data_IF_016863702646
#
_entry.id   IF_016863702646
#
_cell.length_a   1.000
_cell.length_b   1.000
_cell.length_c   1.000
_cell.angle_alpha   90.00
_cell.angle_beta   90.00
_cell.angle_gamma   90.00
#
_symmetry.space_group_name_H-M   'P 1'
#
loop_
_entity.id
_entity.type
_entity.pdbx_description
1 polymer ?
2 non-polymer ?
3 water ?
#
# COMPACT_ATOMS: atom_id res chain seq x y z
N UNK A 2 -3.96 -8.91 17.57
CA UNK A 2 -5.00 -9.93 17.75
C UNK A 2 -4.75 -10.79 18.95
N UNK A 3 -3.47 -11.02 19.23
CA UNK A 3 -2.99 -12.08 20.11
C UNK A 3 -2.97 -13.42 19.31
N UNK A 4 -1.75 -13.83 18.95
CA UNK A 4 -1.54 -14.99 18.09
C UNK A 4 -0.10 -15.19 17.63
N UNK A 5 0.08 -16.26 16.88
CA UNK A 5 1.36 -16.71 16.33
C UNK A 5 2.06 -15.78 15.28
N UNK A 6 2.38 -14.55 15.68
CA UNK A 6 3.34 -13.65 14.99
C UNK A 6 3.12 -12.30 15.60
N UNK A 7 4.21 -11.81 16.16
CA UNK A 7 4.15 -10.68 17.06
C UNK A 7 4.81 -9.46 16.39
N UNK A 8 4.25 -8.27 16.61
CA UNK A 8 4.59 -7.13 15.79
C UNK A 8 4.78 -5.85 16.51
N UNK A 9 5.62 -5.05 15.92
CA UNK A 9 5.87 -3.78 16.51
C UNK A 9 5.63 -2.82 15.44
N UNK A 10 5.03 -1.71 15.84
CA UNK A 10 4.53 -0.72 14.96
C UNK A 10 5.33 0.48 15.26
N UNK A 11 6.25 0.77 14.33
CA UNK A 11 7.03 1.95 14.34
C UNK A 11 6.21 3.18 14.74
N UNK A 12 5.79 4.01 13.80
CA UNK A 12 5.42 5.38 14.14
C UNK A 12 4.10 5.55 14.93
N UNK A 13 4.01 4.91 16.10
CA UNK A 13 2.80 4.80 16.89
C UNK A 13 1.64 5.84 16.97
N UNK A 14 1.92 7.15 16.92
CA UNK A 14 0.85 8.17 16.91
C UNK A 14 0.73 8.84 15.53
N UNK A 15 1.39 8.22 14.55
CA UNK A 15 1.18 8.51 13.13
C UNK A 15 -0.26 8.16 12.72
N UNK A 16 -0.72 8.84 11.67
CA UNK A 16 -2.00 8.53 11.07
C UNK A 16 -1.88 7.10 10.61
N UNK A 17 -0.75 6.75 10.02
CA UNK A 17 -0.55 5.33 9.86
C UNK A 17 -0.47 4.45 11.13
N UNK A 18 0.38 4.83 12.13
CA UNK A 18 0.49 4.00 13.36
C UNK A 18 -0.88 3.76 13.99
N UNK A 19 -1.68 4.80 14.14
CA UNK A 19 -2.95 4.60 14.84
C UNK A 19 -3.79 3.46 14.27
N UNK A 20 -3.94 3.44 12.94
CA UNK A 20 -4.68 2.44 12.19
C UNK A 20 -4.03 1.06 12.09
N UNK A 21 -2.71 1.01 11.94
CA UNK A 21 -2.04 -0.32 12.00
C UNK A 21 -2.32 -1.03 13.35
N UNK A 22 -2.50 -0.22 14.39
CA UNK A 22 -2.67 -0.80 15.73
C UNK A 22 -3.94 -1.58 15.73
N UNK A 23 -4.97 -0.94 15.18
CA UNK A 23 -6.28 -1.53 15.23
C UNK A 23 -6.28 -2.79 14.42
N UNK A 24 -5.49 -2.75 13.36
CA UNK A 24 -5.41 -3.87 12.46
C UNK A 24 -4.68 -5.05 13.07
N UNK A 25 -3.63 -4.71 13.84
CA UNK A 25 -2.78 -5.69 14.48
C UNK A 25 -3.69 -6.38 15.44
N UNK A 26 -4.31 -5.55 16.26
CA UNK A 26 -5.33 -6.00 17.15
C UNK A 26 -6.27 -6.91 16.36
N UNK A 27 -7.14 -6.30 15.57
CA UNK A 27 -8.08 -7.03 14.73
C UNK A 27 -7.67 -8.36 14.15
N UNK A 28 -6.63 -8.36 13.33
CA UNK A 28 -6.39 -9.51 12.48
C UNK A 28 -5.89 -10.81 13.13
N UNK A 29 -6.66 -11.87 12.95
CA UNK A 29 -6.29 -13.19 13.43
C UNK A 29 -4.85 -13.60 13.12
N UNK A 30 -4.11 -14.08 14.13
CA UNK A 30 -2.81 -14.76 13.94
C UNK A 30 -1.63 -13.80 14.14
N UNK A 31 -1.94 -12.53 14.34
CA UNK A 31 -0.90 -11.55 14.63
C UNK A 31 -1.20 -11.13 16.00
N UNK A 32 -0.17 -10.67 16.70
CA UNK A 32 -0.35 -10.11 18.02
C UNK A 32 0.49 -8.87 18.15
N UNK A 33 -0.02 -7.84 18.80
CA UNK A 33 0.74 -6.58 18.98
C UNK A 33 2.01 -6.79 19.81
N UNK A 34 3.16 -6.78 19.13
CA UNK A 34 4.45 -6.98 19.79
C UNK A 34 4.86 -5.76 20.64
N UNK A 35 5.08 -4.63 19.97
CA UNK A 35 5.55 -3.37 20.58
C UNK A 35 4.92 -2.17 19.85
N UNK A 36 5.03 -1.00 20.45
CA UNK A 36 4.49 0.17 19.83
C UNK A 36 5.39 1.29 20.06
N UNK A 37 6.48 1.31 19.31
CA UNK A 37 7.44 2.39 19.41
C UNK A 37 6.90 3.74 19.02
N UNK A 38 7.73 4.75 19.21
CA UNK A 38 7.42 6.11 18.76
C UNK A 38 8.65 6.99 19.01
N UNK A 39 8.60 8.22 18.51
CA UNK A 39 9.71 9.16 18.65
C UNK A 39 10.05 9.36 20.14
N UNK A 40 11.29 9.68 20.43
CA UNK A 40 11.69 10.01 21.81
C UNK A 40 10.87 11.14 22.42
N UNK A 41 10.92 12.32 21.79
CA UNK A 41 10.15 13.50 22.22
C UNK A 41 8.64 13.29 22.38
N UNK A 42 8.18 12.06 22.12
CA UNK A 42 6.76 11.71 22.22
C UNK A 42 6.11 11.94 23.59
N UNK A 43 4.83 12.22 23.54
CA UNK A 43 4.02 12.52 24.71
C UNK A 43 3.34 11.22 25.09
N UNK A 44 3.29 10.36 24.10
CA UNK A 44 2.52 9.16 24.17
C UNK A 44 3.39 8.10 24.75
N UNK A 45 4.66 8.45 24.88
CA UNK A 45 5.68 7.56 25.40
C UNK A 45 5.39 6.84 26.68
N UNK A 46 5.99 5.63 26.71
CA UNK A 46 6.09 4.74 27.88
C UNK A 46 4.71 4.40 28.38
N UNK A 47 3.88 5.41 28.41
CA UNK A 47 2.56 5.32 28.93
C UNK A 47 1.83 4.15 28.27
N UNK A 48 1.19 4.46 27.14
CA UNK A 48 0.13 3.69 26.46
C UNK A 48 -0.14 2.19 26.32
N UNK A 49 -0.74 1.92 25.18
CA UNK A 49 -1.13 0.60 24.80
C UNK A 49 -1.55 0.82 23.36
N UNK A 50 -2.73 0.32 23.04
CA UNK A 50 -3.36 0.66 21.79
C UNK A 50 -4.63 1.33 22.24
N UNK A 51 -4.55 2.65 22.34
CA UNK A 51 -5.69 3.43 22.75
C UNK A 51 -5.65 4.70 21.98
N UNK A 52 -5.12 4.56 20.77
CA UNK A 52 -5.37 5.51 19.69
C UNK A 52 -6.24 4.70 18.75
N UNK A 53 -6.05 3.40 18.84
CA UNK A 53 -6.93 2.47 18.16
C UNK A 53 -8.13 2.24 19.07
N UNK A 54 -8.51 3.29 19.80
CA UNK A 54 -9.50 3.22 20.87
C UNK A 54 -9.06 2.03 21.67
N UNK A 55 -9.87 0.99 21.63
CA UNK A 55 -9.45 -0.33 22.12
C UNK A 55 -8.91 -0.39 23.58
N UNK A 56 -9.21 0.63 24.38
CA UNK A 56 -8.83 0.66 25.80
C UNK A 56 -7.40 0.15 26.12
N UNK A 57 -7.33 -0.78 27.08
CA UNK A 57 -6.05 -1.29 27.62
C UNK A 57 -5.56 -2.54 26.86
N UNK A 58 -4.32 -2.50 26.34
CA UNK A 58 -3.82 -3.61 25.54
C UNK A 58 -2.63 -4.35 26.15
N UNK A 59 -1.96 -3.68 27.10
CA UNK A 59 -0.86 -4.29 27.85
C UNK A 59 0.52 -4.07 27.23
N UNK A 60 0.58 -3.43 26.06
CA UNK A 60 1.86 -3.16 25.40
C UNK A 60 2.00 -1.67 25.34
N UNK A 61 3.19 -1.21 25.70
CA UNK A 61 3.30 0.17 26.05
C UNK A 61 4.24 0.84 25.09
N UNK A 62 3.82 2.00 24.60
CA UNK A 62 4.61 2.69 23.56
C UNK A 62 5.98 3.01 24.13
N UNK A 63 6.97 3.11 23.26
CA UNK A 63 8.34 3.24 23.72
C UNK A 63 9.27 4.18 22.93
N UNK A 64 10.53 3.86 22.88
CA UNK A 64 11.40 4.73 22.19
C UNK A 64 12.68 4.02 21.90
N UNK A 65 12.88 2.85 22.52
CA UNK A 65 14.09 2.08 22.25
C UNK A 65 13.80 0.80 21.61
N UNK A 66 14.57 0.51 20.59
CA UNK A 66 14.46 -0.77 19.93
C UNK A 66 14.96 -1.86 20.85
N UNK A 67 16.02 -1.54 21.59
CA UNK A 67 16.63 -2.47 22.55
C UNK A 67 15.64 -2.74 23.65
N UNK A 68 15.00 -1.67 24.12
CA UNK A 68 13.97 -1.84 25.16
C UNK A 68 13.03 -3.01 24.88
N UNK A 69 12.75 -3.24 23.59
CA UNK A 69 11.72 -4.18 23.23
C UNK A 69 12.06 -5.16 22.17
N UNK A 70 13.31 -5.11 21.68
CA UNK A 70 13.71 -5.93 20.55
C UNK A 70 13.30 -7.37 20.72
N UNK A 71 12.95 -7.69 21.95
CA UNK A 71 12.59 -9.04 22.32
C UNK A 71 11.09 -9.22 22.28
N UNK A 72 10.36 -8.16 22.03
CA UNK A 72 8.91 -8.25 22.18
C UNK A 72 8.07 -8.34 20.90
N UNK A 73 8.71 -8.70 19.80
CA UNK A 73 8.03 -8.74 18.52
C UNK A 73 8.90 -9.49 17.49
N UNK A 74 8.28 -9.86 16.38
CA UNK A 74 8.97 -10.59 15.35
C UNK A 74 9.16 -9.79 14.10
N UNK A 75 8.11 -9.08 13.71
CA UNK A 75 8.15 -8.33 12.46
C UNK A 75 7.97 -6.82 12.75
N UNK A 76 8.81 -6.05 12.06
CA UNK A 76 8.83 -4.64 12.22
C UNK A 76 8.07 -4.00 11.08
N UNK A 77 6.95 -3.43 11.46
CA UNK A 77 6.17 -2.63 10.63
C UNK A 77 6.47 -1.17 10.82
N UNK A 78 6.94 -0.58 9.73
CA UNK A 78 7.45 0.79 9.63
C UNK A 78 6.71 1.67 8.60
N UNK A 79 5.88 2.62 9.09
CA UNK A 79 5.31 3.70 8.27
C UNK A 79 5.74 5.01 8.88
N UNK A 80 6.95 5.48 8.55
CA UNK A 80 7.64 6.49 9.36
C UNK A 80 8.11 7.71 8.61
N UNK A 81 9.42 7.86 8.44
CA UNK A 81 10.08 8.87 7.59
C UNK A 81 11.31 8.16 7.17
N UNK A 82 11.82 8.40 5.98
CA UNK A 82 12.96 7.64 5.49
C UNK A 82 14.17 7.50 6.44
N UNK A 83 14.44 8.59 7.19
CA UNK A 83 15.45 8.68 8.28
C UNK A 83 15.31 7.56 9.31
N UNK A 84 14.14 7.46 9.91
CA UNK A 84 13.87 6.44 10.91
C UNK A 84 14.00 5.03 10.38
N UNK A 85 13.54 4.84 9.15
CA UNK A 85 13.50 3.51 8.59
C UNK A 85 14.90 2.99 8.47
N UNK A 86 15.76 3.79 7.89
CA UNK A 86 17.19 3.44 7.91
C UNK A 86 17.81 3.01 9.31
N UNK A 87 17.36 3.63 10.41
CA UNK A 87 17.86 3.27 11.75
C UNK A 87 17.28 1.94 12.07
N UNK A 88 15.95 1.93 11.97
CA UNK A 88 15.15 0.72 12.12
C UNK A 88 15.80 -0.39 11.28
N UNK A 89 16.08 -0.06 10.02
CA UNK A 89 16.63 -0.98 9.07
C UNK A 89 17.78 -1.69 9.71
N UNK A 90 18.84 -0.92 9.93
CA UNK A 90 20.13 -1.40 10.47
C UNK A 90 20.02 -2.21 11.79
N UNK A 91 19.06 -1.83 12.59
CA UNK A 91 18.78 -2.61 13.76
C UNK A 91 18.16 -3.98 13.39
N UNK A 92 17.09 -3.97 12.58
CA UNK A 92 16.43 -5.20 12.23
C UNK A 92 17.38 -6.15 11.53
N UNK A 93 18.21 -5.62 10.61
CA UNK A 93 19.16 -6.50 9.90
C UNK A 93 19.95 -7.25 10.93
N UNK A 94 20.40 -6.45 11.89
CA UNK A 94 21.22 -6.87 13.01
C UNK A 94 20.56 -8.04 13.70
N UNK A 95 19.44 -7.80 14.36
CA UNK A 95 18.78 -8.87 15.11
C UNK A 95 17.94 -9.79 14.24
N UNK A 96 18.11 -9.65 12.93
CA UNK A 96 17.37 -10.45 11.96
C UNK A 96 15.88 -10.24 12.16
N UNK A 97 15.48 -8.99 12.38
CA UNK A 97 14.06 -8.67 12.48
C UNK A 97 13.45 -8.46 11.09
N UNK A 98 12.29 -9.07 10.84
CA UNK A 98 11.60 -8.93 9.54
C UNK A 98 10.84 -7.62 9.45
N UNK A 99 10.89 -7.00 8.31
CA UNK A 99 10.21 -5.74 8.28
C UNK A 99 9.14 -5.66 7.22
N UNK A 100 8.37 -4.62 7.39
CA UNK A 100 7.34 -4.33 6.45
C UNK A 100 7.44 -2.83 6.36
N UNK A 101 8.10 -2.34 5.31
CA UNK A 101 8.22 -0.93 5.09
C UNK A 101 7.21 -0.30 4.12
N UNK A 102 6.45 0.68 4.63
CA UNK A 102 5.43 1.39 3.85
C UNK A 102 5.79 2.84 3.78
N UNK A 103 6.81 3.19 4.55
CA UNK A 103 7.46 4.49 4.40
C UNK A 103 7.77 4.79 2.94
N UNK A 104 7.56 6.04 2.56
CA UNK A 104 7.86 6.48 1.22
C UNK A 104 8.86 7.69 1.15
N UNK A 105 9.47 7.85 -0.01
CA UNK A 105 10.30 9.01 -0.23
C UNK A 105 11.81 8.82 -0.13
N UNK A 106 12.26 7.57 -0.13
CA UNK A 106 13.70 7.24 -0.16
C UNK A 106 14.32 7.75 -1.47
N UNK A 107 15.62 8.06 -1.47
CA UNK A 107 16.27 8.34 -2.73
C UNK A 107 16.86 7.02 -3.15
N UNK A 108 17.76 7.06 -4.12
CA UNK A 108 18.32 5.81 -4.62
C UNK A 108 19.10 5.08 -3.54
N UNK A 109 19.83 5.86 -2.77
CA UNK A 109 20.68 5.33 -1.73
C UNK A 109 19.88 4.57 -0.63
N UNK A 110 18.77 5.18 -0.22
CA UNK A 110 17.83 4.58 0.72
C UNK A 110 17.26 3.31 0.14
N UNK A 111 16.76 3.29 -1.11
CA UNK A 111 16.29 2.00 -1.65
C UNK A 111 17.39 0.94 -1.56
N UNK A 112 18.56 1.26 -2.11
CA UNK A 112 19.69 0.30 -2.16
C UNK A 112 19.99 -0.33 -0.77
N UNK A 113 19.88 0.52 0.23
CA UNK A 113 20.13 0.08 1.57
C UNK A 113 19.15 -1.03 1.81
N UNK A 114 17.93 -0.77 1.37
CA UNK A 114 16.83 -1.69 1.58
C UNK A 114 17.03 -2.97 0.79
N UNK A 115 17.53 -2.82 -0.41
CA UNK A 115 17.71 -3.99 -1.25
C UNK A 115 18.72 -4.82 -0.56
N UNK A 116 19.71 -4.13 0.01
CA UNK A 116 20.86 -4.76 0.61
C UNK A 116 20.52 -5.53 1.87
N UNK A 117 19.77 -4.89 2.76
CA UNK A 117 19.44 -5.58 3.98
C UNK A 117 18.75 -6.89 3.69
N UNK A 118 17.94 -6.92 2.63
CA UNK A 118 17.07 -8.08 2.30
C UNK A 118 17.87 -9.37 2.23
N UNK A 119 19.12 -9.18 1.80
CA UNK A 119 20.15 -10.21 1.74
C UNK A 119 20.12 -11.00 3.02
N UNK A 120 19.89 -10.31 4.12
CA UNK A 120 19.93 -11.00 5.39
C UNK A 120 18.64 -11.04 6.11
N UNK A 121 17.76 -10.19 5.66
CA UNK A 121 16.53 -9.93 6.33
C UNK A 121 15.43 -10.08 5.24
N UNK A 122 14.31 -10.71 5.64
CA UNK A 122 13.05 -10.79 4.86
C UNK A 122 12.27 -9.45 4.89
N UNK A 123 12.09 -8.76 3.75
CA UNK A 123 11.40 -7.43 3.75
C UNK A 123 10.20 -7.27 2.75
N UNK A 124 9.06 -6.83 3.27
CA UNK A 124 8.00 -6.36 2.40
C UNK A 124 8.05 -4.88 2.30
N UNK A 125 8.31 -4.41 1.10
CA UNK A 125 8.53 -3.01 0.89
C UNK A 125 7.64 -2.63 -0.27
N UNK A 126 6.75 -1.68 -0.11
CA UNK A 126 5.82 -1.43 -1.17
C UNK A 126 5.29 -0.04 -1.08
N UNK A 127 4.96 0.56 -2.24
CA UNK A 127 4.32 1.90 -2.25
C UNK A 127 2.80 1.96 -2.15
N UNK A 128 2.14 0.83 -2.12
CA UNK A 128 0.71 0.85 -1.90
C UNK A 128 0.36 -0.43 -1.31
N UNK A 129 -0.06 -0.36 -0.07
CA UNK A 129 -0.39 -1.54 0.61
C UNK A 129 -1.85 -1.88 0.54
N UNK A 130 -2.61 -1.22 -0.33
CA UNK A 130 -4.05 -1.56 -0.37
C UNK A 130 -4.21 -2.91 -1.00
N UNK A 131 -4.95 -3.79 -0.41
CA UNK A 131 -5.11 -5.10 -1.00
C UNK A 131 -6.07 -5.03 -2.26
N UNK A 132 -7.14 -4.23 -2.12
CA UNK A 132 -8.12 -4.01 -3.16
C UNK A 132 -7.49 -3.43 -4.39
N UNK A 133 -6.64 -2.43 -4.18
CA UNK A 133 -5.98 -1.80 -5.31
C UNK A 133 -5.08 -2.74 -6.09
N UNK A 134 -4.41 -3.62 -5.36
CA UNK A 134 -3.43 -4.51 -5.99
C UNK A 134 -4.15 -5.65 -6.72
N UNK A 135 -5.16 -6.20 -6.09
CA UNK A 135 -6.02 -7.15 -6.79
C UNK A 135 -6.60 -6.50 -8.09
N UNK A 136 -7.16 -5.30 -7.94
CA UNK A 136 -7.76 -4.67 -9.06
C UNK A 136 -6.79 -4.57 -10.21
N UNK A 137 -5.54 -4.26 -9.91
CA UNK A 137 -4.66 -4.01 -10.98
C UNK A 137 -4.46 -5.31 -11.75
N UNK A 138 -4.43 -6.40 -11.02
CA UNK A 138 -4.29 -7.75 -11.55
C UNK A 138 -5.51 -8.14 -12.41
N UNK A 139 -6.71 -7.80 -11.93
CA UNK A 139 -7.94 -8.10 -12.62
C UNK A 139 -8.02 -7.29 -13.91
N UNK A 140 -7.51 -6.07 -13.87
CA UNK A 140 -7.63 -5.22 -15.04
C UNK A 140 -6.89 -5.86 -16.14
N UNK A 141 -5.88 -6.60 -15.78
CA UNK A 141 -5.04 -7.07 -16.80
C UNK A 141 -5.53 -8.42 -17.35
N UNK A 142 -6.18 -9.20 -16.50
CA UNK A 142 -6.95 -10.28 -17.02
C UNK A 142 -8.01 -9.77 -18.02
N UNK A 143 -8.84 -8.81 -17.60
CA UNK A 143 -9.91 -8.27 -18.42
C UNK A 143 -9.43 -7.80 -19.82
N UNK A 144 -8.24 -7.23 -19.87
CA UNK A 144 -7.79 -6.57 -21.07
C UNK A 144 -7.36 -7.59 -22.09
N UNK A 145 -6.74 -8.65 -21.64
CA UNK A 145 -6.34 -9.74 -22.48
C UNK A 145 -7.57 -10.15 -23.27
N UNK A 146 -8.70 -10.24 -22.55
CA UNK A 146 -9.96 -10.62 -23.13
C UNK A 146 -10.82 -9.72 -23.94
N UNK A 147 -11.08 -8.52 -23.42
CA UNK A 147 -11.96 -7.56 -24.06
C UNK A 147 -11.17 -6.39 -24.59
N UNK A 148 -9.88 -6.33 -24.31
CA UNK A 148 -9.13 -5.12 -24.51
C UNK A 148 -9.13 -4.53 -25.89
N UNK A 149 -9.14 -5.40 -26.84
CA UNK A 149 -9.04 -5.00 -28.22
C UNK A 149 -10.39 -4.55 -28.82
N UNK A 150 -11.50 -4.96 -28.28
CA UNK A 150 -12.75 -4.71 -28.91
C UNK A 150 -13.25 -3.43 -28.31
N UNK A 151 -12.91 -3.24 -27.03
CA UNK A 151 -13.52 -2.23 -26.17
C UNK A 151 -12.88 -0.89 -26.11
N UNK A 152 -13.72 0.11 -25.82
CA UNK A 152 -13.31 1.46 -25.41
C UNK A 152 -12.98 1.40 -23.87
N UNK A 153 -11.78 1.77 -23.49
CA UNK A 153 -11.36 1.59 -22.10
C UNK A 153 -11.12 2.97 -21.54
N UNK A 154 -11.85 3.27 -20.47
CA UNK A 154 -11.86 4.63 -19.93
C UNK A 154 -11.50 4.55 -18.45
N UNK A 155 -10.80 5.55 -17.93
CA UNK A 155 -10.45 5.48 -16.52
C UNK A 155 -10.90 6.72 -15.82
N UNK A 156 -11.64 6.49 -14.76
CA UNK A 156 -12.27 7.62 -14.12
C UNK A 156 -11.86 7.57 -12.67
N UNK A 157 -11.21 8.64 -12.18
CA UNK A 157 -10.86 8.73 -10.76
C UNK A 157 -11.38 10.03 -10.13
N UNK A 158 -11.83 9.93 -8.90
CA UNK A 158 -12.24 11.07 -8.09
C UNK A 158 -11.34 11.13 -6.82
N UNK A 159 -10.90 12.33 -6.47
CA UNK A 159 -10.27 12.56 -5.16
C UNK A 159 -10.70 13.87 -4.59
N UNK A 160 -10.30 14.08 -3.33
CA UNK A 160 -10.66 15.31 -2.60
C UNK A 160 -10.14 16.51 -3.27
N UNK A 161 -10.57 17.68 -2.76
CA UNK A 161 -10.26 18.94 -3.38
C UNK A 161 -8.87 19.41 -3.13
N UNK A 162 -8.05 18.65 -2.42
CA UNK A 162 -6.66 19.08 -2.25
C UNK A 162 -5.68 18.35 -3.09
N UNK A 163 -6.10 17.25 -3.75
CA UNK A 163 -5.19 16.47 -4.59
C UNK A 163 -4.73 17.34 -5.72
N UNK A 164 -3.44 17.28 -6.04
CA UNK A 164 -2.71 18.32 -6.76
C UNK A 164 -2.21 17.99 -8.20
N UNK A 165 -2.10 16.70 -8.54
CA UNK A 165 -1.81 16.29 -9.92
C UNK A 165 -2.95 15.42 -10.40
N UNK A 166 -3.30 15.58 -11.67
CA UNK A 166 -4.38 14.80 -12.27
C UNK A 166 -3.73 14.13 -13.46
N UNK A 167 -3.83 12.81 -13.66
CA UNK A 167 -4.62 11.84 -12.94
C UNK A 167 -3.85 11.41 -11.72
N UNK A 168 -4.49 10.66 -10.84
CA UNK A 168 -3.78 10.10 -9.76
C UNK A 168 -2.85 8.94 -10.25
N UNK A 169 -1.98 8.46 -9.36
CA UNK A 169 -0.92 7.54 -9.72
C UNK A 169 -1.47 6.17 -9.78
N UNK A 170 -2.48 5.91 -8.99
CA UNK A 170 -3.16 4.60 -9.12
C UNK A 170 -3.82 4.54 -10.52
N UNK A 171 -4.39 5.66 -10.94
CA UNK A 171 -5.01 5.74 -12.23
C UNK A 171 -4.00 5.46 -13.34
N UNK A 172 -2.87 6.15 -13.32
CA UNK A 172 -1.79 5.83 -14.32
C UNK A 172 -1.39 4.39 -14.20
N UNK A 173 -1.34 3.94 -12.95
CA UNK A 173 -0.92 2.61 -12.73
C UNK A 173 -1.90 1.70 -13.52
N UNK A 174 -3.20 1.96 -13.37
CA UNK A 174 -4.26 1.24 -14.05
C UNK A 174 -4.12 1.31 -15.62
N UNK A 175 -3.81 2.51 -16.12
CA UNK A 175 -3.60 2.78 -17.51
C UNK A 175 -2.50 1.88 -18.05
N UNK A 176 -1.52 1.70 -17.19
CA UNK A 176 -0.32 1.04 -17.58
C UNK A 176 -0.40 -0.47 -17.57
N UNK A 177 -1.21 -1.03 -16.67
CA UNK A 177 -1.38 -2.47 -16.61
C UNK A 177 -2.17 -2.96 -17.84
N UNK A 178 -3.14 -2.15 -18.23
CA UNK A 178 -4.02 -2.38 -19.34
C UNK A 178 -3.24 -2.24 -20.62
N UNK A 179 -2.60 -1.10 -20.73
CA UNK A 179 -1.73 -0.79 -21.86
C UNK A 179 -0.73 -1.94 -22.07
N UNK A 180 -0.15 -2.38 -20.97
CA UNK A 180 0.91 -3.36 -21.07
C UNK A 180 0.38 -4.75 -21.40
N UNK A 181 -0.83 -5.04 -20.90
CA UNK A 181 -1.61 -6.24 -21.26
C UNK A 181 -1.86 -6.29 -22.79
N UNK A 182 -2.02 -5.12 -23.37
CA UNK A 182 -2.20 -5.00 -24.79
C UNK A 182 -0.90 -4.80 -25.54
N UNK A 183 0.24 -5.06 -24.90
CA UNK A 183 1.51 -4.82 -25.58
C UNK A 183 1.64 -3.44 -26.01
N UNK A 184 0.83 -2.58 -25.50
CA UNK A 184 0.82 -1.28 -26.08
C UNK A 184 1.57 -0.33 -25.12
N UNK A 185 1.57 0.95 -25.44
CA UNK A 185 2.18 1.95 -24.58
C UNK A 185 1.29 3.12 -24.27
N UNK A 186 1.17 3.30 -22.96
CA UNK A 186 0.27 4.27 -22.39
C UNK A 186 0.48 5.62 -23.02
N UNK A 187 1.73 6.08 -23.03
CA UNK A 187 2.00 7.38 -23.57
C UNK A 187 1.52 7.45 -24.99
N UNK A 188 1.35 6.32 -25.64
CA UNK A 188 0.95 6.43 -27.01
C UNK A 188 -0.53 6.58 -27.18
N UNK A 189 -1.28 5.98 -26.29
CA UNK A 189 -2.70 6.06 -26.48
C UNK A 189 -3.52 6.75 -25.42
N UNK A 190 -2.89 7.49 -24.51
CA UNK A 190 -3.60 8.15 -23.40
C UNK A 190 -4.26 9.44 -23.82
N UNK A 191 -5.46 9.69 -23.35
CA UNK A 191 -6.03 11.01 -23.54
C UNK A 191 -6.60 11.54 -22.23
N UNK A 192 -6.05 12.65 -21.77
CA UNK A 192 -6.31 13.10 -20.42
C UNK A 192 -7.29 14.22 -20.41
N UNK A 193 -7.53 14.79 -21.57
CA UNK A 193 -8.44 15.93 -21.63
C UNK A 193 -9.39 15.68 -22.77
N UNK A 194 -10.60 16.20 -22.62
CA UNK A 194 -11.53 16.33 -23.70
C UNK A 194 -12.23 17.67 -23.56
N UNK A 195 -11.87 18.63 -24.38
CA UNK A 195 -12.50 19.93 -24.35
C UNK A 195 -12.87 20.38 -25.79
N UNK A 196 -14.04 20.97 -25.93
CA UNK A 196 -14.53 21.53 -27.19
C UNK A 196 -14.86 20.45 -28.22
N UNK A 197 -14.46 20.74 -29.43
CA UNK A 197 -14.68 19.82 -30.50
C UNK A 197 -13.48 18.90 -30.49
N UNK A 198 -13.76 17.65 -30.48
CA UNK A 198 -12.69 16.80 -30.17
C UNK A 198 -12.70 15.75 -31.25
N UNK A 199 -13.84 15.63 -31.92
CA UNK A 199 -14.06 14.63 -32.96
C UNK A 199 -14.38 13.29 -32.32
N UNK A 200 -14.84 12.32 -33.11
CA UNK A 200 -15.12 10.97 -32.60
C UNK A 200 -13.89 10.34 -31.91
N UNK A 201 -14.14 9.41 -31.00
CA UNK A 201 -13.13 8.81 -30.12
C UNK A 201 -12.23 7.95 -30.95
N UNK A 202 -10.90 8.04 -30.75
CA UNK A 202 -10.01 7.24 -31.58
C UNK A 202 -9.91 5.88 -30.95
N UNK A 203 -9.92 4.89 -31.80
CA UNK A 203 -9.90 3.53 -31.37
C UNK A 203 -8.57 3.23 -30.73
N UNK A 204 -8.64 2.48 -29.64
CA UNK A 204 -7.48 1.97 -28.97
C UNK A 204 -6.93 2.97 -27.95
N UNK A 205 -7.34 4.23 -28.06
CA UNK A 205 -6.91 5.16 -27.02
C UNK A 205 -7.55 4.87 -25.66
N UNK A 206 -6.80 5.28 -24.64
CA UNK A 206 -7.29 5.19 -23.27
C UNK A 206 -7.68 6.58 -22.72
N UNK A 207 -8.95 6.83 -22.41
CA UNK A 207 -9.28 8.19 -21.93
C UNK A 207 -9.26 8.22 -20.39
N UNK A 208 -8.87 9.38 -19.78
CA UNK A 208 -8.86 9.58 -18.30
C UNK A 208 -9.81 10.64 -17.91
N UNK A 209 -10.68 10.39 -16.92
CA UNK A 209 -11.55 11.50 -16.48
C UNK A 209 -11.36 11.68 -14.94
N UNK A 210 -11.17 12.93 -14.51
CA UNK A 210 -10.67 13.21 -13.18
C UNK A 210 -11.57 14.14 -12.45
N UNK A 211 -12.05 13.67 -11.33
CA UNK A 211 -12.98 14.44 -10.50
C UNK A 211 -12.24 14.80 -9.21
N UNK A 212 -12.39 16.05 -8.79
CA UNK A 212 -11.74 16.60 -7.58
C UNK A 212 -12.83 17.29 -6.78
N UNK A 213 -13.16 16.74 -5.64
CA UNK A 213 -14.11 17.43 -4.84
C UNK A 213 -14.06 16.87 -3.45
N UNK A 214 -14.44 17.75 -2.53
CA UNK A 214 -14.77 17.42 -1.16
C UNK A 214 -13.62 16.83 -0.42
N UNK A 215 -13.94 15.75 0.28
CA UNK A 215 -13.03 14.96 1.08
C UNK A 215 -12.77 13.52 0.49
N UNK A 216 -13.09 13.26 -0.81
CA UNK A 216 -12.98 11.89 -1.38
C UNK A 216 -11.59 11.26 -1.25
N UNK A 217 -11.51 10.21 -0.45
CA UNK A 217 -10.28 9.55 -0.19
C UNK A 217 -9.63 8.98 -1.48
N UNK A 218 -10.42 8.27 -2.30
CA UNK A 218 -9.96 7.78 -3.61
C UNK A 218 -10.86 6.76 -4.26
N UNK A 219 -11.35 7.08 -5.45
CA UNK A 219 -12.28 6.19 -6.18
C UNK A 219 -11.80 6.12 -7.60
N UNK A 220 -11.59 4.88 -8.05
CA UNK A 220 -10.96 4.53 -9.34
C UNK A 220 -11.80 3.43 -10.06
N UNK A 221 -12.31 3.76 -11.23
CA UNK A 221 -13.01 2.79 -12.03
C UNK A 221 -12.45 2.68 -13.47
N UNK A 222 -12.20 1.44 -13.90
CA UNK A 222 -11.84 1.17 -15.32
C UNK A 222 -13.10 0.57 -16.02
N UNK A 223 -13.49 1.17 -17.11
CA UNK A 223 -14.72 0.80 -17.84
C UNK A 223 -14.21 0.12 -19.11
N UNK A 224 -14.65 -1.12 -19.41
CA UNK A 224 -14.39 -1.76 -20.71
C UNK A 224 -15.76 -1.79 -21.42
N UNK A 225 -15.98 -0.83 -22.34
CA UNK A 225 -17.25 -0.64 -22.98
C UNK A 225 -17.27 -1.14 -24.45
N UNK A 226 -18.38 -1.73 -24.80
CA UNK A 226 -18.64 -2.21 -26.18
C UNK A 226 -19.94 -1.67 -26.62
N UNK A 227 -20.39 -2.16 -27.76
CA UNK A 227 -21.77 -1.94 -28.11
C UNK A 227 -22.59 -3.00 -27.37
N UNK A 228 -23.62 -2.59 -26.66
CA UNK A 228 -24.54 -3.52 -26.00
C UNK A 228 -24.13 -3.89 -24.55
N UNK A 229 -22.90 -3.61 -24.14
CA UNK A 229 -22.51 -3.85 -22.70
C UNK A 229 -21.32 -2.99 -22.22
N UNK A 230 -21.13 -2.89 -20.89
CA UNK A 230 -19.82 -2.53 -20.37
C UNK A 230 -19.47 -3.19 -19.07
N UNK A 231 -18.18 -3.45 -18.93
CA UNK A 231 -17.71 -4.12 -17.75
C UNK A 231 -16.90 -3.07 -16.94
N UNK A 232 -17.21 -2.92 -15.64
CA UNK A 232 -16.49 -1.90 -14.79
C UNK A 232 -15.86 -2.46 -13.56
N UNK A 233 -14.62 -2.07 -13.28
CA UNK A 233 -13.98 -2.60 -12.10
C UNK A 233 -13.57 -1.44 -11.27
N UNK A 234 -14.24 -1.27 -10.12
CA UNK A 234 -14.07 -0.03 -9.40
C UNK A 234 -13.45 -0.37 -8.04
N UNK A 235 -12.54 0.49 -7.58
CA UNK A 235 -12.04 0.35 -6.20
C UNK A 235 -12.42 1.62 -5.46
N UNK A 236 -12.97 1.48 -4.26
CA UNK A 236 -13.15 2.70 -3.43
C UNK A 236 -12.42 2.60 -2.11
N UNK A 237 -11.65 3.63 -1.82
CA UNK A 237 -10.97 3.67 -0.51
C UNK A 237 -11.81 4.51 0.44
N UNK A 238 -12.10 4.02 1.60
CA UNK A 238 -12.83 4.88 2.51
C UNK A 238 -11.91 5.47 3.57
N UNK A 239 -10.75 4.86 3.82
CA UNK A 239 -9.93 5.30 4.92
C UNK A 239 -8.58 4.78 4.69
N UNK A 240 -7.66 5.09 5.57
CA UNK A 240 -6.30 4.70 5.41
C UNK A 240 -6.17 3.35 5.98
N UNK A 241 -7.23 2.87 6.58
CA UNK A 241 -7.23 1.52 7.07
C UNK A 241 -6.87 0.53 5.98
N UNK A 242 -7.28 0.82 4.74
CA UNK A 242 -6.98 -0.11 3.65
C UNK A 242 -5.48 -0.53 3.55
N UNK A 243 -4.59 0.45 3.61
CA UNK A 243 -3.13 0.23 3.71
C UNK A 243 -2.68 -0.55 4.90
N UNK A 244 -3.27 -0.16 6.03
CA UNK A 244 -3.08 -0.85 7.30
C UNK A 244 -3.31 -2.34 7.22
N UNK A 245 -4.48 -2.77 6.82
CA UNK A 245 -4.64 -4.22 6.81
C UNK A 245 -3.73 -4.80 5.81
N UNK A 246 -3.28 -4.00 4.86
CA UNK A 246 -2.46 -4.58 3.82
C UNK A 246 -1.14 -4.91 4.40
N UNK A 247 -0.59 -4.00 5.21
CA UNK A 247 0.74 -4.25 5.81
C UNK A 247 0.74 -5.35 6.86
N UNK A 248 -0.25 -5.33 7.70
CA UNK A 248 -0.40 -6.35 8.73
C UNK A 248 -0.51 -7.71 8.08
N UNK A 249 -1.35 -7.81 7.09
CA UNK A 249 -1.49 -9.04 6.33
C UNK A 249 -0.12 -9.48 5.84
N UNK A 250 0.68 -8.51 5.44
CA UNK A 250 1.97 -8.86 4.90
C UNK A 250 2.84 -9.36 6.03
N UNK A 251 2.73 -8.63 7.16
CA UNK A 251 3.49 -8.93 8.39
C UNK A 251 3.27 -10.44 8.62
N UNK A 252 2.02 -10.83 8.68
CA UNK A 252 1.74 -12.25 8.76
C UNK A 252 2.34 -13.14 7.62
N UNK A 253 2.39 -12.65 6.39
CA UNK A 253 2.90 -13.42 5.27
C UNK A 253 4.42 -13.69 5.41
N UNK A 254 5.07 -12.72 6.06
CA UNK A 254 6.52 -12.72 6.28
C UNK A 254 6.91 -13.92 7.15
N UNK A 255 6.10 -14.20 8.18
CA UNK A 255 6.38 -15.28 9.09
C UNK A 255 6.86 -16.51 8.35
N UNK A 256 8.11 -16.84 8.56
CA UNK A 256 8.59 -18.05 7.97
C UNK A 256 9.52 -17.82 6.82
N UNK A 257 9.60 -16.57 6.37
CA UNK A 257 10.62 -16.23 5.39
C UNK A 257 11.78 -15.42 6.05
N UNK A 258 12.94 -15.49 5.40
CA UNK A 258 14.08 -14.58 5.63
C UNK A 258 15.01 -14.42 4.45
N UNK A 259 14.46 -14.80 3.31
CA UNK A 259 15.03 -14.38 2.06
C UNK A 259 14.84 -12.87 1.96
N UNK A 260 15.16 -12.34 0.80
CA UNK A 260 15.14 -10.93 0.58
C UNK A 260 13.82 -10.25 0.43
N UNK A 261 13.56 -9.84 -0.82
CA UNK A 261 12.71 -8.69 -1.09
C UNK A 261 11.43 -8.95 -1.88
N UNK A 262 10.31 -8.51 -1.28
CA UNK A 262 8.95 -8.81 -1.73
C UNK A 262 8.14 -7.58 -1.82
N UNK A 263 6.96 -7.75 -2.42
CA UNK A 263 5.92 -6.74 -2.47
C UNK A 263 4.58 -7.35 -2.43
N UNK A 264 3.58 -6.56 -2.77
CA UNK A 264 2.24 -7.05 -2.59
C UNK A 264 1.77 -8.13 -3.57
N UNK A 265 2.41 -8.17 -4.72
CA UNK A 265 2.19 -9.26 -5.64
C UNK A 265 2.61 -10.55 -5.01
N UNK A 266 3.57 -10.45 -4.07
CA UNK A 266 4.22 -11.61 -3.54
C UNK A 266 3.39 -12.07 -2.41
N UNK A 267 3.03 -11.10 -1.65
CA UNK A 267 2.26 -11.38 -0.46
C UNK A 267 0.90 -11.99 -0.83
N UNK A 268 0.42 -11.47 -2.00
CA UNK A 268 -0.93 -11.65 -2.45
C UNK A 268 -0.92 -12.77 -3.43
N UNK A 269 0.25 -13.04 -4.01
CA UNK A 269 0.39 -14.16 -4.95
C UNK A 269 -0.34 -13.80 -6.22
N UNK A 270 -0.30 -12.54 -6.53
CA UNK A 270 -1.05 -12.04 -7.60
C UNK A 270 -0.50 -12.70 -8.75
N UNK A 271 0.68 -13.23 -8.62
CA UNK A 271 1.23 -13.70 -9.83
C UNK A 271 0.84 -15.05 -10.30
N UNK A 272 0.04 -15.74 -9.49
CA UNK A 272 -0.42 -17.12 -9.75
C UNK A 272 -1.95 -17.14 -9.65
N UNK A 273 -2.52 -15.98 -9.96
CA UNK A 273 -3.91 -15.73 -9.70
C UNK A 273 -4.76 -15.89 -10.94
#
# INVERSE_FOLDING_TARGET
MHDANIRVAIAGAGGRMGRQLIQAALALEGVQLGAALEREGSSLLGSDAGELAGAGKTGVTVQSSLDAVKDDFDVFIDFTRPEGTLNHLAFCRQHGKGMVIGTTGFDEAGKQAIRDAAADIAIVFAANFSVGVNVMLKLLEKAAKVMGDYTDIEIIEAHHRHKVDAPSGTALAMGEAIAHALDKDLKDCAVYSREGHTGERVPGTIGFATVRAGDIVGEHTAMFADIGERLEITHKASSRMTFANGAVRSALWLSGKESGLFDMRDVLDLNNL
#
